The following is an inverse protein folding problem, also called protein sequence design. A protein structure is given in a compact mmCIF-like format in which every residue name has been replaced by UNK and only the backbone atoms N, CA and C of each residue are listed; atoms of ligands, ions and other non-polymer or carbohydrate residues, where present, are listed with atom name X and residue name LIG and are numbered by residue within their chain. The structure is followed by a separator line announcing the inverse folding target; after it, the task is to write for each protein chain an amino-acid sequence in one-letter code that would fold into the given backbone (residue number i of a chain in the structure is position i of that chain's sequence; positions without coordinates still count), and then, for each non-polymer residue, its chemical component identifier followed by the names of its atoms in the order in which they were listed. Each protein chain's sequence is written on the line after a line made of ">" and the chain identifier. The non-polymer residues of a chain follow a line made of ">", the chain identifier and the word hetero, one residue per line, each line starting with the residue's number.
data_IF_450144678063
#
_entry.id   IF_450144678063
#
_cell.length_a   1.000
_cell.length_b   1.000
_cell.length_c   1.000
_cell.angle_alpha   90.00
_cell.angle_beta   90.00
_cell.angle_gamma   90.00
#
_symmetry.space_group_name_H-M   'P 1'
#
loop_
_entity.id
_entity.type
_entity.pdbx_description
1 polymer ?
#
# COMPACT_ATOMS: atom_id res chain seq x y z
N UNK A 1 62.65 -43.90 -56.12
CA UNK A 1 63.00 -44.82 -55.01
C UNK A 1 63.26 -43.93 -54.08
N UNK A 2 63.14 -44.55 -52.46
CA UNK A 2 63.46 -44.08 -51.28
C UNK A 2 64.44 -42.71 -51.11
N UNK A 3 64.79 -41.75 -50.35
CA UNK A 3 63.88 -41.79 -49.01
C UNK A 3 65.14 -40.85 -48.11
N UNK A 4 64.06 -39.96 -47.29
CA UNK A 4 64.30 -39.00 -45.94
C UNK A 4 65.94 -39.34 -45.54
N UNK A 5 66.32 -38.00 -45.18
CA UNK A 5 66.97 -37.93 -43.69
C UNK A 5 67.50 -35.98 -44.22
N UNK A 6 66.61 -35.89 -42.87
CA UNK A 6 66.79 -35.13 -41.77
C UNK A 6 67.68 -34.29 -41.51
N UNK A 7 67.33 -33.18 -40.91
CA UNK A 7 67.75 -32.09 -39.90
C UNK A 7 67.42 -30.55 -39.87
N UNK A 8 67.06 -30.70 -38.82
CA UNK A 8 67.19 -28.93 -37.93
C UNK A 8 66.05 -28.53 -37.59
N UNK A 9 65.67 -28.14 -36.19
CA UNK A 9 64.87 -27.42 -35.23
C UNK A 9 64.90 -26.26 -35.20
N UNK A 10 64.00 -25.79 -34.99
CA UNK A 10 63.76 -24.31 -34.36
C UNK A 10 63.40 -23.05 -35.37
N UNK A 11 62.35 -22.71 -35.15
CA UNK A 11 61.34 -21.19 -34.23
C UNK A 11 60.96 -20.32 -35.50
N UNK A 12 60.12 -20.00 -35.14
CA UNK A 12 59.12 -18.51 -35.41
C UNK A 12 58.57 -19.10 -36.83
N UNK A 13 57.36 -18.91 -37.19
CA UNK A 13 56.29 -17.12 -37.38
C UNK A 13 54.79 -17.96 -37.35
N UNK A 14 54.27 -17.16 -36.34
CA UNK A 14 52.74 -16.52 -36.14
C UNK A 14 52.32 -16.71 -37.38
N UNK A 15 51.07 -17.72 -38.22
CA UNK A 15 49.64 -17.48 -38.63
C UNK A 15 49.11 -18.53 -38.42
N UNK A 16 48.44 -18.99 -37.59
CA UNK A 16 47.15 -19.84 -38.67
C UNK A 16 45.99 -19.53 -37.29
N UNK A 17 44.51 -19.26 -37.92
CA UNK A 17 43.27 -18.87 -37.82
C UNK A 17 43.11 -19.35 -36.28
N UNK A 18 42.42 -18.38 -35.04
CA UNK A 18 41.54 -18.60 -34.34
C UNK A 18 40.78 -19.06 -34.76
N UNK A 19 40.09 -20.44 -34.28
CA UNK A 19 38.70 -21.11 -34.65
C UNK A 19 38.55 -21.11 -33.24
N UNK A 20 38.24 -19.96 -32.60
CA UNK A 20 37.30 -19.50 -30.97
C UNK A 20 36.04 -19.93 -31.34
N UNK A 21 35.68 -21.58 -30.91
CA UNK A 21 34.39 -21.49 -30.50
C UNK A 21 33.92 -20.78 -29.21
N UNK A 22 34.09 -19.66 -28.95
CA UNK A 22 33.34 -18.95 -28.14
C UNK A 22 31.79 -19.47 -28.36
N UNK A 23 31.06 -20.34 -27.70
CA UNK A 23 29.69 -20.58 -27.56
C UNK A 23 29.89 -19.21 -26.83
N UNK A 24 29.32 -17.84 -26.99
CA UNK A 24 28.69 -17.20 -26.65
C UNK A 24 27.16 -17.97 -25.65
N UNK A 25 27.41 -18.48 -24.37
CA UNK A 25 26.43 -18.39 -23.66
C UNK A 25 25.39 -17.29 -24.05
N UNK A 26 24.21 -17.08 -24.91
CA UNK A 26 23.34 -16.86 -25.39
C UNK A 26 22.21 -16.43 -23.88
N UNK A 27 22.26 -15.39 -23.58
CA UNK A 27 20.98 -15.78 -22.13
C UNK A 27 20.65 -16.22 -22.89
N UNK A 28 19.42 -17.88 -22.27
CA UNK A 28 18.47 -18.62 -23.23
C UNK A 28 17.15 -17.72 -23.04
N UNK A 29 16.58 -17.09 -23.58
CA UNK A 29 16.03 -16.41 -23.51
C UNK A 29 14.82 -17.39 -24.12
N UNK A 30 13.84 -17.76 -23.28
CA UNK A 30 12.76 -18.44 -23.87
C UNK A 30 11.76 -17.58 -24.10
N UNK A 31 11.35 -18.75 -25.57
CA UNK A 31 9.98 -17.89 -25.97
C UNK A 31 8.83 -18.75 -25.75
N UNK A 32 7.62 -17.59 -25.98
CA UNK A 32 6.20 -18.44 -26.00
C UNK A 32 6.02 -19.73 -26.13
N UNK A 33 6.29 -20.17 -27.24
CA UNK A 33 5.78 -21.89 -27.66
C UNK A 33 6.70 -22.91 -26.80
N UNK A 34 8.18 -22.47 -26.10
CA UNK A 34 8.88 -22.99 -25.62
C UNK A 34 8.48 -23.02 -23.66
N UNK A 35 7.99 -21.74 -23.64
CA UNK A 35 7.34 -21.66 -22.10
C UNK A 35 5.79 -22.90 -22.15
N UNK A 36 5.17 -22.61 -23.16
CA UNK A 36 4.02 -23.15 -22.96
C UNK A 36 4.26 -24.75 -23.36
N UNK A 37 5.08 -24.97 -23.89
CA UNK A 37 5.35 -26.38 -23.89
C UNK A 37 6.31 -27.45 -22.71
N UNK A 38 6.97 -26.33 -21.70
CA UNK A 38 7.31 -26.75 -20.53
C UNK A 38 6.45 -26.34 -19.61
N UNK A 39 5.77 -25.96 -19.68
CA UNK A 39 4.89 -25.73 -18.44
C UNK A 39 4.13 -26.31 -17.98
N UNK A 40 3.69 -26.82 -16.84
CA UNK A 40 2.65 -27.95 -16.01
C UNK A 40 1.22 -27.61 -16.34
N UNK A 41 0.93 -26.08 -16.06
CA UNK A 41 -0.19 -24.66 -16.75
C UNK A 41 0.15 -24.12 -17.30
N UNK A 42 -0.79 -23.34 -17.84
CA UNK A 42 -0.63 -21.82 -18.59
C UNK A 42 -1.63 -21.38 -18.40
N UNK A 43 -2.16 -20.00 -17.66
CA UNK A 43 -3.61 -19.20 -17.48
C UNK A 43 -3.10 -18.18 -18.36
N UNK A 44 -4.13 -16.86 -18.64
CA UNK A 44 -4.58 -15.94 -18.76
C UNK A 44 -5.50 -15.40 -17.71
N UNK A 45 -5.29 -14.47 -17.17
CA UNK A 45 -5.82 -13.46 -15.60
C UNK A 45 -5.99 -12.17 -15.37
N UNK A 46 -6.95 -11.57 -15.00
CA UNK A 46 -6.48 -10.26 -13.89
C UNK A 46 -6.54 -10.77 -12.73
N UNK A 47 -5.13 -9.78 -12.48
CA UNK A 47 -4.72 -9.83 -10.81
C UNK A 47 -5.70 -8.80 -9.85
N UNK A 48 -6.33 -9.96 -9.35
CA UNK A 48 -7.24 -9.49 -8.36
C UNK A 48 -6.88 -9.04 -7.34
N UNK A 49 -5.46 -9.71 -6.79
CA UNK A 49 -5.28 -9.62 -5.42
C UNK A 49 -3.53 -9.53 -5.53
N UNK A 50 -2.39 -8.58 -4.55
CA UNK A 50 -1.53 -9.17 -4.15
C UNK A 50 -1.22 -9.12 -2.81
N UNK A 51 -0.55 -10.15 -2.20
CA UNK A 51 -0.10 -10.36 -0.90
C UNK A 51 1.19 -10.78 -0.27
N UNK A 52 2.06 -9.97 0.20
CA UNK A 52 3.41 -10.01 0.37
C UNK A 52 3.81 -10.00 2.09
N UNK A 53 4.65 -11.24 2.34
CA UNK A 53 5.35 -11.26 3.46
C UNK A 53 6.07 -10.28 3.97
N UNK A 54 6.77 -10.79 5.27
CA UNK A 54 7.94 -9.68 5.59
C UNK A 54 9.20 -9.72 4.87
N UNK A 55 9.59 -8.53 4.68
CA UNK A 55 10.94 -8.46 3.77
C UNK A 55 11.88 -9.37 4.18
N UNK A 56 13.25 -9.54 3.72
CA UNK A 56 14.54 -10.52 4.41
C UNK A 56 15.22 -10.70 3.35
N UNK A 57 16.59 -10.40 3.78
CA UNK A 57 17.86 -10.28 3.03
C UNK A 57 18.00 -11.37 2.22
N UNK A 58 18.36 -11.38 0.72
CA UNK A 58 18.34 -12.24 -0.18
C UNK A 58 19.60 -12.92 0.20
N UNK A 59 20.82 -12.08 0.37
CA UNK A 59 22.15 -12.87 0.98
C UNK A 59 22.73 -13.00 -0.25
N UNK A 60 22.48 -12.01 -1.96
CA UNK A 60 22.97 -12.06 -2.96
C UNK A 60 23.56 -10.69 -3.17
N UNK A 61 23.67 -9.34 -2.22
CA UNK A 61 24.34 -8.43 -2.37
C UNK A 61 25.40 -8.33 -1.14
N UNK A 62 26.52 -8.64 -1.68
CA UNK A 62 27.54 -8.36 -0.77
C UNK A 62 28.66 -7.56 -0.19
N UNK A 63 28.88 -7.02 0.84
CA UNK A 63 29.46 -5.94 0.91
C UNK A 63 30.81 -5.96 0.10
N UNK A 64 31.70 -4.78 -0.25
CA UNK A 64 32.70 -4.94 -1.07
C UNK A 64 33.74 -5.60 -0.26
N UNK A 65 34.63 -5.93 -1.03
CA UNK A 65 35.78 -7.07 -0.66
C UNK A 65 37.25 -6.36 -0.17
N UNK A 66 36.80 -4.68 -0.30
CA UNK A 66 37.85 -4.27 0.18
C UNK A 66 38.10 -3.92 1.11
N UNK A 67 36.69 -4.13 2.02
CA UNK A 67 37.02 -3.17 3.88
C UNK A 67 37.32 -4.19 4.78
N UNK A 68 39.05 -4.28 4.72
CA UNK A 68 39.45 -4.80 5.92
C UNK A 68 39.63 -4.15 7.11
N UNK A 69 38.39 -3.76 7.37
CA UNK A 69 38.27 -3.06 8.96
C UNK A 69 38.79 -1.29 8.73
N UNK A 70 39.48 -1.09 7.82
CA UNK A 70 40.00 0.51 7.84
C UNK A 70 39.00 1.70 7.06
N UNK A 71 37.73 0.98 6.43
CA UNK A 71 36.62 1.73 6.42
C UNK A 71 36.48 2.99 6.95
N UNK A 72 36.27 4.72 6.63
CA UNK A 72 35.09 4.67 7.62
C UNK A 72 33.72 4.14 7.02
N UNK A 73 32.81 3.96 8.14
CA UNK A 73 31.31 3.69 7.87
C UNK A 73 31.11 3.88 7.22
N UNK A 74 30.91 2.97 5.83
CA UNK A 74 29.95 3.42 4.55
C UNK A 74 28.28 2.25 5.09
N UNK A 75 27.57 3.12 4.83
CA UNK A 75 26.11 2.48 5.11
C UNK A 75 25.69 1.67 3.74
N UNK A 76 26.62 0.52 4.52
CA UNK A 76 26.25 -0.70 3.38
C UNK A 76 25.02 -1.06 3.97
N UNK A 77 24.05 -1.13 2.31
CA UNK A 77 22.77 -1.41 2.93
C UNK A 77 21.84 -2.81 1.91
N UNK A 78 21.60 -4.03 2.69
CA UNK A 78 21.34 -4.83 1.85
C UNK A 78 20.40 -4.56 0.76
N UNK A 79 20.20 -6.14 0.12
CA UNK A 79 19.18 -6.08 -0.89
C UNK A 79 17.84 -6.81 0.51
N UNK A 80 17.07 -5.89 -0.13
CA UNK A 80 15.80 -6.90 0.89
C UNK A 80 14.94 -7.70 0.03
N UNK A 81 14.26 -8.90 0.08
CA UNK A 81 13.22 -9.40 -0.68
C UNK A 81 12.03 -9.81 -0.12
N UNK A 82 10.55 -9.98 -0.50
CA UNK A 82 9.73 -10.39 0.19
C UNK A 82 8.91 -11.56 -0.64
N UNK A 83 8.74 -12.91 -0.23
CA UNK A 83 8.11 -13.79 -0.50
C UNK A 83 6.52 -13.52 -0.45
N UNK A 84 5.87 -13.26 -2.24
CA UNK A 84 4.69 -12.43 -2.11
C UNK A 84 4.10 -13.85 -3.03
N UNK A 85 2.22 -13.84 -2.93
CA UNK A 85 1.49 -14.48 -3.81
C UNK A 85 0.46 -13.04 -4.96
N UNK A 86 0.47 -13.45 -5.81
CA UNK A 86 -0.37 -12.71 -6.43
C UNK A 86 -1.65 -13.56 -6.84
N UNK A 87 -3.04 -13.45 -6.59
CA UNK A 87 -4.52 -13.95 -7.54
C UNK A 87 -4.19 -13.22 -8.29
N UNK A 88 -4.82 -14.52 -9.36
CA UNK A 88 -5.37 -14.10 -10.75
C UNK A 88 -6.34 -14.88 -11.31
N UNK A 89 -7.74 -14.00 -11.23
CA UNK A 89 -8.64 -14.39 -11.37
C UNK A 89 -8.71 -14.72 -12.97
N UNK A 90 -8.76 -16.29 -13.58
CA UNK A 90 -8.51 -16.88 -14.97
C UNK A 90 -9.62 -16.65 -16.30
N UNK A 91 -8.99 -15.59 -16.98
CA UNK A 91 -9.94 -15.35 -18.27
C UNK A 91 -10.00 -16.35 -19.05
N UNK A 92 -8.63 -17.32 -19.22
CA UNK A 92 -8.26 -18.26 -20.05
C UNK A 92 -7.71 -19.18 -19.76
N UNK A 93 -7.98 -20.35 -20.05
CA UNK A 93 -7.08 -21.70 -19.96
C UNK A 93 -6.33 -21.68 -20.74
N UNK A 94 -4.90 -21.84 -20.91
CA UNK A 94 -3.94 -21.93 -21.99
C UNK A 94 -3.60 -23.65 -22.40
N UNK A 95 -3.07 -24.27 -20.88
CA UNK A 95 -2.61 -25.56 -21.01
C UNK A 95 -2.88 -25.59 -19.18
N UNK A 96 -3.11 -26.97 -19.07
CA UNK A 96 -3.64 -27.53 -17.89
C UNK A 96 -5.10 -27.77 -16.82
N UNK A 97 -5.14 -27.63 -15.99
CA UNK A 97 -6.45 -27.54 -15.44
C UNK A 97 -7.30 -26.94 -14.47
N UNK A 98 -7.01 -25.22 -14.84
CA UNK A 98 -7.78 -24.45 -14.09
C UNK A 98 -9.13 -23.88 -15.19
N UNK A 99 -10.02 -23.71 -14.66
CA UNK A 99 -11.23 -23.22 -15.38
C UNK A 99 -11.67 -21.72 -15.21
N UNK A 100 -12.37 -21.45 -16.48
CA UNK A 100 -12.68 -19.99 -16.29
C UNK A 100 -13.29 -19.25 -15.14
N UNK A 101 -12.84 -18.65 -14.81
CA UNK A 101 -13.52 -17.93 -13.17
C UNK A 101 -12.70 -18.62 -11.87
N UNK A 102 -11.65 -19.31 -12.14
CA UNK A 102 -11.58 -19.38 -11.14
C UNK A 102 -10.41 -18.25 -10.34
N UNK A 103 -10.20 -18.42 -9.01
CA UNK A 103 -8.92 -17.42 -8.53
C UNK A 103 -7.68 -18.68 -7.96
N UNK A 104 -6.44 -18.09 -8.66
CA UNK A 104 -5.30 -18.64 -8.86
C UNK A 104 -4.37 -18.14 -7.94
N UNK A 105 -3.78 -18.70 -7.21
CA UNK A 105 -2.47 -18.04 -6.10
C UNK A 105 -1.18 -18.56 -6.79
N UNK A 106 -0.40 -17.35 -6.93
CA UNK A 106 0.82 -17.41 -7.56
C UNK A 106 1.34 -17.12 -6.70
N UNK A 107 3.12 -17.68 -6.15
CA UNK A 107 3.70 -17.59 -5.37
C UNK A 107 4.86 -17.04 -6.73
N UNK A 108 5.52 -15.49 -6.12
CA UNK A 108 6.69 -14.99 -6.98
C UNK A 108 7.51 -14.18 -5.67
N UNK A 109 8.58 -13.80 -6.07
CA UNK A 109 9.36 -13.12 -5.01
C UNK A 109 9.52 -11.29 -5.72
N UNK A 110 9.61 -10.46 -4.59
CA UNK A 110 9.61 -9.29 -4.67
C UNK A 110 10.77 -8.39 -4.57
N UNK A 111 11.11 -7.40 -5.15
CA UNK A 111 12.59 -6.74 -4.66
C UNK A 111 11.84 -5.60 -4.30
N UNK A 112 12.23 -5.62 -2.48
CA UNK A 112 11.57 -4.68 -1.52
C UNK A 112 12.24 -3.33 -1.21
N UNK A 113 13.84 -3.70 -1.66
CA UNK A 113 14.99 -2.61 -0.95
C UNK A 113 16.58 -3.19 -1.91
N UNK A 114 16.69 -2.43 -2.59
CA UNK A 114 18.10 -2.65 -3.79
C UNK A 114 19.39 -2.44 -2.95
N UNK A 115 19.88 -3.51 -3.42
CA UNK A 115 21.38 -3.49 -2.62
C UNK A 115 22.29 -1.90 -3.24
N UNK A 116 23.00 -1.20 -2.01
CA UNK A 116 23.75 -0.06 -1.94
C UNK A 116 24.88 -0.33 -1.44
N UNK A 117 25.58 0.05 -2.43
CA UNK A 117 27.37 0.09 -1.74
C UNK A 117 27.88 -1.62 -1.48
N UNK A 118 27.66 -2.54 -2.14
CA UNK A 118 27.66 -3.61 -2.62
C UNK A 118 28.23 -4.45 -4.02
N UNK A 119 28.76 -5.98 -4.44
CA UNK A 119 29.14 -6.30 -5.17
C UNK A 119 27.46 -7.09 -5.41
N UNK A 120 26.88 -6.92 -6.82
CA UNK A 120 25.63 -8.13 -6.98
C UNK A 120 26.36 -8.96 -7.28
N UNK A 121 26.01 -10.17 -7.13
CA UNK A 121 26.03 -11.65 -7.57
C UNK A 121 25.40 -12.62 -8.77
N UNK A 122 24.40 -12.61 -8.97
CA UNK A 122 23.63 -12.94 -9.58
C UNK A 122 22.26 -12.13 -10.18
N UNK A 123 21.98 -12.45 -11.69
CA UNK A 123 21.24 -11.72 -12.55
C UNK A 123 19.60 -13.10 -12.49
N UNK A 124 18.70 -12.21 -11.63
CA UNK A 124 17.79 -13.51 -11.55
C UNK A 124 16.18 -12.71 -10.67
N UNK A 125 16.27 -11.52 -10.37
CA UNK A 125 15.34 -10.81 -9.56
C UNK A 125 13.86 -10.96 -10.88
N UNK A 126 13.04 -11.50 -10.60
CA UNK A 126 11.89 -11.14 -11.86
C UNK A 126 11.87 -10.06 -12.50
N UNK A 127 11.91 -10.10 -13.54
CA UNK A 127 12.29 -7.98 -14.57
C UNK A 127 10.92 -7.73 -14.29
N UNK A 128 9.48 -7.98 -13.73
CA UNK A 128 8.39 -7.60 -13.71
C UNK A 128 7.60 -8.39 -12.30
N UNK A 129 6.93 -6.90 -11.71
CA UNK A 129 6.32 -7.61 -10.89
C UNK A 129 4.61 -7.33 -10.87
N UNK A 130 3.86 -8.94 -10.18
CA UNK A 130 2.21 -8.36 -10.51
C UNK A 130 1.90 -7.35 -10.09
N UNK A 131 0.90 -6.42 -11.01
CA UNK A 131 0.40 -4.94 -10.59
C UNK A 131 -1.11 -5.01 -10.50
N UNK A 132 -1.54 -4.73 -9.81
CA UNK A 132 -2.83 -4.93 -9.56
C UNK A 132 -4.02 -5.05 -11.05
N UNK A 133 -5.15 -5.38 -11.37
CA UNK A 133 -5.61 -4.95 -12.85
C UNK A 133 -5.09 -5.42 -14.24
N UNK A 134 -3.67 -5.85 -13.83
CA UNK A 134 -3.11 -5.97 -15.05
C UNK A 134 -3.54 -7.17 -15.51
N UNK A 135 -3.52 -7.36 -16.53
CA UNK A 135 -3.70 -8.88 -17.19
C UNK A 135 -2.27 -9.39 -17.74
N UNK A 136 -2.37 -10.77 -17.18
CA UNK A 136 -1.47 -11.22 -17.30
C UNK A 136 -1.24 -12.95 -17.66
N UNK A 137 -0.21 -13.62 -18.77
CA UNK A 137 -0.29 -14.83 -19.09
C UNK A 137 1.03 -15.19 -17.81
N UNK A 138 0.63 -16.68 -17.22
CA UNK A 138 1.14 -16.83 -16.35
C UNK A 138 1.70 -18.34 -16.80
N UNK A 139 3.18 -18.60 -16.77
CA UNK A 139 3.48 -20.39 -16.78
C UNK A 139 4.26 -21.17 -16.05
N UNK A 140 3.56 -22.16 -14.77
CA UNK A 140 4.05 -22.99 -14.20
C UNK A 140 5.28 -23.41 -14.66
N UNK A 141 6.41 -23.20 -14.58
CA UNK A 141 7.44 -23.55 -14.97
C UNK A 141 8.32 -23.99 -13.86
N UNK A 142 9.18 -24.84 -13.63
CA UNK A 142 10.08 -25.28 -12.12
C UNK A 142 11.48 -24.99 -13.39
N UNK A 143 11.70 -25.53 -14.46
CA UNK A 143 13.19 -25.55 -15.01
C UNK A 143 13.84 -24.01 -15.52
N UNK A 144 14.66 -24.23 -16.75
CA UNK A 144 15.42 -23.26 -17.00
C UNK A 144 15.12 -21.71 -17.12
N UNK A 145 12.91 -22.69 -17.84
CA UNK A 145 12.73 -20.99 -18.16
C UNK A 145 11.89 -19.99 -17.23
N UNK A 146 12.27 -20.69 -15.64
CA UNK A 146 11.50 -20.43 -14.54
C UNK A 146 11.28 -18.54 -14.21
N UNK A 147 12.29 -17.84 -14.84
CA UNK A 147 12.57 -16.69 -14.92
C UNK A 147 12.00 -15.69 -16.06
N UNK A 148 11.42 -16.22 -17.01
CA UNK A 148 10.57 -15.83 -18.18
C UNK A 148 8.90 -16.20 -17.63
N UNK A 149 8.47 -16.77 -16.59
CA UNK A 149 7.39 -17.25 -16.68
C UNK A 149 5.90 -16.44 -16.12
N UNK A 150 6.60 -15.57 -16.43
CA UNK A 150 5.21 -14.31 -16.66
C UNK A 150 5.38 -13.45 -17.63
N UNK A 151 4.30 -12.89 -18.24
CA UNK A 151 4.41 -11.73 -19.45
C UNK A 151 2.83 -11.38 -19.17
N UNK A 152 3.43 -9.78 -19.52
CA UNK A 152 2.65 -8.67 -18.69
C UNK A 152 2.01 -8.18 -20.27
N UNK A 153 0.54 -8.71 -20.32
CA UNK A 153 -0.12 -8.60 -21.76
C UNK A 153 -0.95 -7.23 -21.99
N UNK A 154 -1.41 -7.44 -20.81
CA UNK A 154 -1.88 -5.52 -20.83
C UNK A 154 -1.99 -4.79 -19.74
N UNK A 155 -1.05 -3.92 -19.56
CA UNK A 155 -0.51 -3.12 -17.99
C UNK A 155 -1.79 -2.94 -17.28
N UNK A 156 -1.93 -2.69 -16.10
CA UNK A 156 -3.60 -1.96 -15.64
C UNK A 156 -3.88 -1.25 -16.76
N UNK A 157 -5.12 -0.99 -16.66
CA UNK A 157 -5.77 -0.01 -17.24
C UNK A 157 -5.02 1.31 -17.10
N UNK A 158 -4.56 1.84 -18.36
CA UNK A 158 -3.67 3.17 -17.38
C UNK A 158 -5.04 3.98 -16.96
N UNK A 159 -4.77 4.19 -15.53
CA UNK A 159 -5.21 5.66 -14.98
C UNK A 159 -4.81 6.70 -15.97
N UNK A 160 -6.18 7.57 -16.66
CA UNK A 160 -5.79 9.04 -17.80
C UNK A 160 -4.63 9.56 -17.16
N UNK A 161 -3.60 9.46 -18.64
CA UNK A 161 -2.35 10.36 -17.90
C UNK A 161 -2.89 11.80 -17.67
N UNK A 162 -2.36 11.94 -16.09
CA UNK A 162 -2.52 13.80 -15.69
C UNK A 162 -2.12 14.47 -16.66
N UNK A 163 -2.34 14.94 -17.62
CA UNK A 163 -1.67 16.46 -18.36
C UNK A 163 -1.90 17.16 -17.21
N UNK A 164 -0.46 17.43 -16.60
CA UNK A 164 0.30 18.50 -15.89
C UNK A 164 -1.20 19.63 -15.99
N UNK A 165 -1.98 20.10 -15.26
CA UNK A 165 -2.66 21.35 -15.19
C UNK A 165 -1.80 22.47 -14.85
N UNK A 166 -1.90 23.83 -15.90
CA UNK A 166 -0.89 24.89 -15.66
C UNK A 166 -1.44 25.92 -14.16
N UNK A 167 -0.43 26.35 -13.67
CA UNK A 167 -0.99 27.02 -12.39
C UNK A 167 -1.86 28.19 -13.24
N UNK A 168 -3.15 28.39 -12.27
CA UNK A 168 -3.42 29.19 -11.63
C UNK A 168 -4.58 28.81 -10.90
N UNK A 169 -4.86 30.04 -9.80
CA UNK A 169 -5.33 29.24 -8.54
C UNK A 169 -5.03 28.65 -7.62
N UNK A 170 -5.20 28.59 -6.50
CA UNK A 170 -4.82 27.50 -5.32
C UNK A 170 -5.40 25.74 -5.86
N UNK A 171 -4.31 24.87 -6.02
CA UNK A 171 -4.46 23.44 -6.22
C UNK A 171 -5.62 23.19 -5.89
N UNK A 172 -6.51 22.27 -6.39
CA UNK A 172 -7.96 22.04 -5.74
C UNK A 172 -7.04 21.09 -4.65
N UNK A 173 -5.91 20.34 -4.87
CA UNK A 173 -5.58 19.59 -4.08
C UNK A 173 -5.47 20.25 -2.94
N UNK A 174 -4.92 21.30 -2.25
CA UNK A 174 -4.22 22.04 -1.67
C UNK A 174 -5.99 22.33 -0.65
N UNK A 175 -6.96 22.68 -1.07
CA UNK A 175 -8.15 23.26 -0.62
C UNK A 175 -8.83 21.99 0.15
N UNK A 176 -8.67 20.85 -0.64
CA UNK A 176 -8.99 19.65 0.08
C UNK A 176 -8.10 18.51 0.80
N UNK A 177 -7.23 19.23 1.24
CA UNK A 177 -6.32 18.38 1.96
C UNK A 177 -6.83 18.32 3.45
N UNK A 178 -6.76 16.74 3.64
CA UNK A 178 -7.43 15.86 5.13
C UNK A 178 -8.45 15.90 5.12
N UNK A 179 -9.27 16.48 3.99
CA UNK A 179 -10.78 15.45 3.62
C UNK A 179 -10.77 14.50 3.03
N UNK A 180 -12.43 13.73 3.38
CA UNK A 180 -12.27 12.68 2.74
C UNK A 180 -13.91 12.96 1.61
N UNK A 181 -13.26 12.72 0.37
CA UNK A 181 -14.25 13.04 -0.59
C UNK A 181 -14.78 11.49 -0.96
N UNK A 182 -15.98 11.99 -1.79
CA UNK A 182 -17.45 11.15 -2.63
C UNK A 182 -16.92 11.18 -3.53
N UNK A 183 -16.98 10.18 -4.66
CA UNK A 183 -17.42 10.18 -5.88
C UNK A 183 -18.59 10.51 -6.27
N UNK A 184 -19.11 11.70 -6.99
CA UNK A 184 -20.65 11.08 -6.96
C UNK A 184 -21.16 11.10 -8.45
N UNK A 185 -19.97 10.99 -9.52
CA UNK A 185 -20.73 10.98 -10.62
C UNK A 185 -19.85 9.19 -11.03
N UNK A 186 -19.79 8.67 -10.33
CA UNK A 186 -19.38 7.12 -10.35
C UNK A 186 -19.75 6.23 -9.61
N UNK A 187 -18.98 5.01 -9.01
CA UNK A 187 -19.96 3.83 -8.35
C UNK A 187 -20.08 4.50 -6.94
N UNK A 188 -19.54 6.22 -6.52
CA UNK A 188 -19.58 6.12 -4.81
C UNK A 188 -18.19 5.72 -4.16
N UNK A 189 -17.07 5.90 -5.03
CA UNK A 189 -15.95 5.59 -4.82
C UNK A 189 -15.53 6.96 -3.32
N UNK A 190 -15.14 5.88 -2.56
CA UNK A 190 -14.77 7.44 -1.28
C UNK A 190 -12.91 7.00 -1.26
N UNK A 191 -12.61 8.95 -1.31
CA UNK A 191 -11.10 8.84 -1.20
C UNK A 191 -11.04 9.75 0.06
N UNK A 192 -9.61 9.50 0.49
CA UNK A 192 -9.07 10.75 1.33
C UNK A 192 -7.60 11.17 1.05
N UNK A 193 -7.66 12.49 1.19
CA UNK A 193 -6.67 13.44 0.51
C UNK A 193 -6.02 13.90 1.65
N UNK A 194 -4.52 12.95 1.40
CA UNK A 194 -3.73 12.98 2.83
C UNK A 194 -2.90 14.91 2.88
N UNK A 195 -3.38 15.10 3.82
CA UNK A 195 -2.92 16.47 4.25
C UNK A 195 -1.36 17.06 4.24
N UNK A 196 -0.24 15.99 3.90
CA UNK A 196 0.87 15.98 4.08
C UNK A 196 1.43 16.56 2.60
N UNK A 197 0.88 15.60 1.91
CA UNK A 197 1.68 16.00 0.48
C UNK A 197 0.24 15.88 -0.35
N UNK A 198 -0.72 16.15 0.17
CA UNK A 198 -2.11 16.77 -0.75
C UNK A 198 -2.76 15.35 -1.95
N UNK A 199 -2.09 14.31 -1.61
CA UNK A 199 -2.42 13.11 -2.82
C UNK A 199 -3.68 12.49 -2.13
N UNK A 200 -4.55 12.05 -3.37
CA UNK A 200 -6.06 10.77 -3.01
C UNK A 200 -5.49 9.74 -2.86
N UNK A 201 -5.77 8.82 -1.87
CA UNK A 201 -5.98 7.64 -1.69
C UNK A 201 -6.92 6.85 -1.36
N UNK A 202 -7.46 6.15 -2.38
CA UNK A 202 -8.40 5.47 -2.33
C UNK A 202 -9.10 4.29 -1.43
N UNK A 203 -10.17 4.46 -0.92
CA UNK A 203 -10.79 3.84 0.56
C UNK A 203 -12.13 3.11 -0.18
N UNK A 204 -11.38 1.91 -0.60
CA UNK A 204 -12.07 0.79 -1.59
C UNK A 204 -13.36 0.14 -0.19
N UNK A 205 -12.59 -0.18 0.66
CA UNK A 205 -13.38 -0.65 2.01
C UNK A 205 -13.09 -0.42 3.53
N UNK A 206 -13.41 -1.46 4.33
CA UNK A 206 -13.03 -1.03 5.93
C UNK A 206 -11.23 -1.43 6.21
N UNK A 207 -11.16 -2.31 5.17
CA UNK A 207 -9.46 -2.98 5.08
C UNK A 207 -8.85 -1.81 4.49
N UNK A 208 -9.12 -0.99 3.72
CA UNK A 208 -8.26 0.11 3.11
C UNK A 208 -8.49 1.05 3.89
N UNK A 209 -9.52 1.66 4.95
CA UNK A 209 -9.77 2.51 5.74
C UNK A 209 -8.51 2.24 6.81
N UNK A 210 -8.24 0.87 7.04
CA UNK A 210 -7.37 0.42 8.39
C UNK A 210 -6.27 0.45 7.97
N UNK A 211 -5.41 -0.22 6.79
CA UNK A 211 -4.12 0.66 6.16
C UNK A 211 -3.77 1.70 6.42
N UNK A 212 -5.00 2.97 6.51
CA UNK A 212 -4.79 4.44 5.66
C UNK A 212 -4.87 4.67 7.49
N UNK A 213 -5.22 4.01 8.72
CA UNK A 213 -5.26 4.26 9.98
C UNK A 213 -3.70 4.12 10.58
N UNK A 214 -3.77 2.47 10.37
CA UNK A 214 -2.28 2.50 10.69
C UNK A 214 -1.08 3.27 9.59
N UNK A 215 -0.95 3.19 8.36
CA UNK A 215 0.32 3.95 8.12
C UNK A 215 0.47 5.51 8.06
N UNK A 216 -0.82 5.88 8.56
CA UNK A 216 -0.80 7.71 7.97
C UNK A 216 -1.32 8.40 9.41
N UNK A 217 -1.85 7.17 10.33
CA UNK A 217 -1.84 7.89 11.97
C UNK A 217 -0.64 8.57 12.53
N UNK A 218 -1.35 9.38 13.28
CA UNK A 218 -0.24 10.96 14.22
C UNK A 218 -0.48 10.14 15.50
N UNK A 219 0.53 9.22 16.28
CA UNK A 219 0.47 8.89 17.78
C UNK A 219 -0.08 10.76 18.58
N UNK A 220 -1.28 10.52 19.38
CA UNK A 220 -1.62 11.24 19.87
C UNK A 220 -1.77 10.85 21.60
N UNK A 221 -1.60 11.79 22.48
CA UNK A 221 -1.48 11.59 24.03
C UNK A 221 -3.49 11.46 24.33
N UNK A 222 -3.57 10.85 25.31
CA UNK A 222 -5.44 11.20 25.89
C UNK A 222 -5.21 12.76 26.52
N UNK A 223 -4.39 12.90 27.32
CA UNK A 223 -4.38 14.27 27.24
C UNK A 223 -4.43 15.33 26.50
N UNK A 224 -3.78 15.44 25.02
CA UNK A 224 -3.77 16.11 24.03
C UNK A 224 -5.37 15.79 23.01
N UNK A 225 -5.20 14.60 22.99
CA UNK A 225 -6.87 13.75 22.57
C UNK A 225 -8.42 14.88 23.07
N UNK A 226 -8.11 14.66 24.43
CA UNK A 226 -9.40 15.29 25.33
C UNK A 226 -9.21 17.11 25.02
N UNK A 227 -8.44 17.71 24.50
CA UNK A 227 -8.17 19.29 23.87
C UNK A 227 -9.06 19.35 23.33
N UNK A 228 -9.13 18.39 22.15
CA UNK A 228 -9.92 18.71 20.24
C UNK A 228 -11.06 18.21 20.43
N UNK A 229 -12.07 18.99 20.09
CA UNK A 229 -14.12 18.76 20.26
C UNK A 229 -14.45 17.22 20.31
N UNK A 230 -15.56 17.08 20.33
CA UNK A 230 -15.82 15.24 19.90
C UNK A 230 -16.94 15.89 19.08
N UNK A 231 -16.62 15.25 17.51
CA UNK A 231 -17.85 15.21 16.73
C UNK A 231 -19.10 14.23 17.01
N UNK A 232 -20.07 14.32 17.02
CA UNK A 232 -21.69 13.42 16.84
C UNK A 232 -22.07 13.58 15.45
N UNK A 233 -21.68 12.26 14.54
CA UNK A 233 -21.88 11.81 13.67
C UNK A 233 -23.63 11.56 14.10
N UNK A 234 -24.23 12.39 13.37
CA UNK A 234 -26.11 11.83 13.36
C UNK A 234 -26.22 11.59 12.49
N UNK A 235 -25.80 11.46 11.47
CA UNK A 235 -26.33 10.51 10.64
C UNK A 235 -25.38 9.37 10.02
N UNK A 236 -24.93 8.92 10.90
CA UNK A 236 -24.57 7.29 10.54
C UNK A 236 -25.78 6.52 10.43
N UNK A 237 -26.26 5.79 9.39
CA UNK A 237 -27.48 5.50 9.19
C UNK A 237 -27.43 3.91 9.70
N UNK A 238 -27.62 3.78 11.24
CA UNK A 238 -28.36 2.39 11.23
C UNK A 238 -27.70 1.65 11.43
N UNK A 239 -26.78 1.61 12.64
CA UNK A 239 -25.88 0.00 13.15
C UNK A 239 -25.23 0.29 14.68
N UNK A 240 -25.34 1.58 15.17
CA UNK A 240 -24.91 1.45 16.56
C UNK A 240 -25.73 2.19 17.43
N UNK A 241 -25.88 1.34 18.37
CA UNK A 241 -26.99 1.70 19.46
C UNK A 241 -26.24 2.30 20.45
N UNK A 242 -27.45 2.74 21.00
CA UNK A 242 -27.51 3.81 22.05
C UNK A 242 -28.56 3.08 23.11
N UNK A 243 -27.83 2.27 23.95
CA UNK A 243 -28.42 1.52 24.87
C UNK A 243 -28.96 1.92 26.33
N UNK A 244 -28.37 3.25 26.32
CA UNK A 244 -29.05 3.81 27.85
C UNK A 244 -30.41 5.29 27.18
N UNK A 245 -29.78 5.24 25.68
CA UNK A 245 -30.62 6.50 25.30
C UNK A 245 -30.34 7.76 25.90
N UNK A 246 -29.46 8.06 26.25
CA UNK A 246 -28.73 9.47 26.52
C UNK A 246 -28.46 10.28 25.31
N UNK A 247 -28.59 9.93 24.10
CA UNK A 247 -28.36 10.80 23.06
C UNK A 247 -27.12 10.26 22.61
N UNK A 248 -25.68 9.60 23.29
CA UNK A 248 -24.40 9.40 22.88
C UNK A 248 -24.17 8.00 22.63
N UNK A 249 -24.18 7.50 20.89
CA UNK A 249 -23.85 6.02 20.65
C UNK A 249 -22.76 5.15 21.60
N UNK A 250 -23.28 3.64 21.58
CA UNK A 250 -22.11 2.81 22.17
C UNK A 250 -20.50 3.05 21.67
N UNK A 251 -20.66 3.14 20.88
CA UNK A 251 -19.13 3.15 19.94
C UNK A 251 -18.99 4.02 20.21
N UNK A 252 -19.00 5.80 20.60
CA UNK A 252 -18.13 6.72 20.46
C UNK A 252 -18.25 6.66 22.07
N UNK A 253 -19.16 5.95 23.15
CA UNK A 253 -19.11 5.86 24.43
C UNK A 253 -17.91 4.78 24.67
N UNK A 254 -17.17 3.98 24.08
CA UNK A 254 -15.99 3.01 24.05
C UNK A 254 -14.84 4.19 23.82
N UNK A 255 -14.92 5.28 22.73
CA UNK A 255 -14.00 5.91 22.72
C UNK A 255 -13.73 7.21 23.35
N UNK A 256 -14.43 7.53 24.27
CA UNK A 256 -14.47 8.38 25.38
C UNK A 256 -14.58 8.43 26.93
N UNK A 257 -14.81 6.55 26.80
CA UNK A 257 -14.63 6.12 27.90
C UNK A 257 -15.83 6.18 29.18
N UNK A 258 -17.46 6.51 28.21
CA UNK A 258 -18.44 6.36 29.64
C UNK A 258 -18.75 5.07 29.54
N UNK A 259 -19.76 5.10 30.00
CA UNK A 259 -20.92 3.41 30.87
C UNK A 259 -22.59 3.74 29.49
N UNK A 260 -22.20 2.86 28.46
CA UNK A 260 -23.03 2.27 27.64
C UNK A 260 -24.12 1.95 28.56
N UNK A 261 -24.34 1.79 29.47
CA UNK A 261 -25.97 1.21 29.92
C UNK A 261 -26.21 2.45 31.61
N UNK A 262 -25.24 3.77 31.41
CA UNK A 262 -25.57 4.21 32.35
C UNK A 262 -25.58 5.47 31.78
N UNK A 263 -26.67 6.04 31.62
CA UNK A 263 -26.52 7.46 30.97
C UNK A 263 -26.41 8.60 31.13
N UNK A 264 -25.50 8.91 32.86
CA UNK A 264 -24.85 9.93 33.30
C UNK A 264 -23.72 9.18 33.82
N UNK A 265 -22.41 9.14 33.62
CA UNK A 265 -21.44 8.16 34.00
C UNK A 265 -20.48 8.88 34.97
N UNK A 266 -20.69 10.10 34.97
CA UNK A 266 -19.96 10.82 36.46
C UNK A 266 -20.89 11.02 37.57
N UNK A 267 -22.10 10.98 37.01
CA UNK A 267 -23.33 11.20 38.15
C UNK A 267 -23.54 12.39 38.81
N UNK A 268 -23.15 13.18 38.08
CA UNK A 268 -23.13 14.60 38.37
C UNK A 268 -24.71 15.70 37.99
N UNK A 269 -25.49 14.35 37.42
CA UNK A 269 -26.89 14.82 36.85
C UNK A 269 -27.04 15.00 35.71
N UNK A 270 -26.14 15.38 34.92
CA UNK A 270 -26.33 15.51 33.54
C UNK A 270 -26.09 14.38 32.85
N UNK A 271 -26.67 14.34 31.12
CA UNK A 271 -26.55 12.99 30.49
C UNK A 271 -25.36 12.98 30.06
N UNK A 272 -24.63 11.91 29.97
CA UNK A 272 -23.01 12.30 28.50
C UNK A 272 -23.07 12.71 27.29
N UNK A 273 -24.34 12.15 26.49
CA UNK A 273 -24.56 12.49 25.65
C UNK A 273 -25.18 14.32 25.40
N UNK A 274 -25.61 14.24 26.79
CA UNK A 274 -25.98 16.24 26.69
C UNK A 274 -24.71 17.06 26.54
N UNK A 275 -23.69 16.61 27.44
CA UNK A 275 -22.74 17.16 28.11
C UNK A 275 -21.70 17.02 26.89
N UNK A 276 -21.11 16.19 25.97
CA UNK A 276 -20.47 16.20 25.10
C UNK A 276 -21.27 16.97 23.73
N UNK A 277 -22.41 17.52 23.51
CA UNK A 277 -23.14 18.35 22.67
C UNK A 277 -22.78 20.38 23.02
N UNK A 278 -23.16 19.86 24.39
CA UNK A 278 -22.79 21.57 25.24
C UNK A 278 -21.45 21.50 25.54
N UNK A 279 -20.30 20.66 25.09
CA UNK A 279 -18.83 20.91 25.61
C UNK A 279 -18.48 20.69 26.63
N UNK A 280 -19.25 19.91 27.81
CA UNK A 280 -19.27 19.62 29.29
C UNK A 280 -18.19 17.93 29.12
N UNK A 281 -17.42 17.48 29.89
CA UNK A 281 -16.90 16.70 29.90
C UNK A 281 -17.48 15.27 31.09
N UNK A 282 -17.89 14.07 30.00
CA UNK A 282 -19.07 13.03 30.53
C UNK A 282 -18.36 11.85 31.57
N UNK A 283 -16.85 12.65 31.76
CA UNK A 283 -16.37 11.57 32.76
C UNK A 283 -15.51 12.35 33.69
N UNK A 284 -16.10 13.79 34.03
CA UNK A 284 -15.81 14.70 35.66
C UNK A 284 -16.05 16.06 35.29
N UNK A 285 -16.34 16.73 35.91
CA UNK A 285 -16.76 18.29 36.44
C UNK A 285 -16.10 19.16 35.38
N UNK A 286 -17.39 19.97 34.46
CA UNK A 286 -16.81 20.98 34.08
C UNK A 286 -16.71 21.16 32.60
N UNK A 287 -16.31 22.32 31.67
CA UNK A 287 -16.57 22.27 30.76
C UNK A 287 -15.00 21.73 30.23
N UNK A 288 -14.97 21.16 28.68
CA UNK A 288 -13.90 20.54 27.81
C UNK A 288 -13.01 21.45 28.13
N UNK A 289 -11.37 21.38 28.19
CA UNK A 289 -10.39 22.52 28.26
C UNK A 289 -9.82 22.62 26.68
N UNK A 290 -10.54 22.59 25.46
CA UNK A 290 -10.77 23.22 24.83
C UNK A 290 -9.42 23.80 23.80
N UNK A 291 -8.25 23.13 23.50
CA UNK A 291 -7.42 23.40 22.74
C UNK A 291 -7.55 23.71 20.80
N UNK A 292 -7.88 24.91 20.65
CA UNK A 292 -8.10 25.39 19.02
C UNK A 292 -6.86 25.06 17.97
N UNK A 293 -5.49 25.47 18.66
CA UNK A 293 -4.62 25.72 18.15
C UNK A 293 -4.13 24.36 17.72
N UNK A 294 -4.43 23.30 18.82
CA UNK A 294 -3.67 21.73 18.55
C UNK A 294 -5.00 21.08 17.40
N UNK A 295 -6.58 21.70 18.16
CA UNK A 295 -7.22 21.28 16.99
C UNK A 295 -7.19 21.76 15.70
N UNK A 296 -6.16 22.78 15.40
CA UNK A 296 -6.11 23.16 13.80
C UNK A 296 -4.79 22.60 13.28
N UNK A 297 -3.82 22.12 14.42
CA UNK A 297 -2.60 21.87 13.79
C UNK A 297 -2.57 20.33 13.53
N UNK A 298 -3.96 19.46 13.87
CA UNK A 298 -3.82 18.23 13.46
C UNK A 298 -5.05 17.90 12.61
N UNK A 299 -6.02 18.78 11.84
CA UNK A 299 -7.12 19.02 11.15
C UNK A 299 -6.85 18.34 10.36
N UNK A 300 -7.90 17.62 9.67
CA UNK A 300 -7.43 16.72 8.42
C UNK A 300 -7.13 15.33 8.90
N UNK A 301 -6.30 15.48 10.01
CA UNK A 301 -5.28 13.90 9.95
C UNK A 301 -5.84 12.60 10.81
N UNK A 302 -5.40 11.66 10.66
CA UNK A 302 -5.92 10.46 11.96
C UNK A 302 -4.93 11.11 12.79
N UNK A 303 -5.64 10.46 14.14
CA UNK A 303 -4.69 10.66 15.04
C UNK A 303 -4.87 8.65 15.68
N UNK A 304 -3.54 8.32 16.47
CA UNK A 304 -3.58 7.10 16.86
C UNK A 304 -3.32 7.28 18.50
N UNK A 305 -4.47 7.01 19.35
CA UNK A 305 -4.35 6.73 20.68
C UNK A 305 -3.23 5.71 20.98
N UNK A 306 -2.01 6.84 21.88
CA UNK A 306 -1.05 5.70 21.84
C UNK A 306 -0.91 5.41 23.25
N UNK A 307 -1.57 5.73 24.12
CA UNK A 307 -1.86 5.36 25.69
C UNK A 307 -2.88 4.50 25.94
N UNK A 308 -2.97 4.10 24.89
CA UNK A 308 -4.86 3.64 25.53
C UNK A 308 -4.88 2.06 24.21
N UNK A 309 -6.25 0.90 23.61
CA UNK A 309 -5.86 0.41 23.06
C UNK A 309 -5.71 0.34 21.07
N UNK A 310 -5.11 1.47 21.21
CA UNK A 310 -5.26 1.58 19.62
C UNK A 310 -5.98 2.56 19.26
N UNK A 311 -6.85 2.73 19.86
CA UNK A 311 -8.27 3.70 19.76
C UNK A 311 -7.80 4.82 18.25
N UNK A 312 -8.31 4.75 17.17
CA UNK A 312 -8.13 5.91 15.84
C UNK A 312 -9.32 6.94 15.90
N UNK A 313 -8.76 7.98 15.33
CA UNK A 313 -9.94 8.78 15.33
C UNK A 313 -9.57 10.15 14.50
N UNK A 314 -10.38 10.65 13.74
CA UNK A 314 -9.96 11.38 11.73
C UNK A 314 -10.49 13.04 12.82
N UNK A 315 -9.78 13.93 12.58
CA UNK A 315 -10.16 15.04 12.93
C UNK A 315 -10.49 15.50 11.57
N UNK A 316 -12.03 16.45 11.81
CA UNK A 316 -13.02 16.68 10.41
C UNK A 316 -12.43 17.98 10.32
N UNK A 317 -11.75 18.46 8.88
CA UNK A 317 -11.49 19.96 8.78
C UNK A 317 -12.96 20.83 8.49
N UNK A 318 -13.55 20.41 8.63
CA UNK A 318 -14.98 21.00 8.25
C UNK A 318 -15.31 22.26 9.73
N UNK A 319 -15.39 21.05 10.79
CA UNK A 319 -15.43 21.47 12.03
C UNK A 319 -14.54 21.60 13.33
N UNK A 320 -13.67 21.40 12.62
CA UNK A 320 -12.42 20.69 13.56
C UNK A 320 -12.39 19.85 14.78
N UNK A 321 -13.31 19.07 14.75
CA UNK A 321 -14.11 17.98 15.81
C UNK A 321 -12.79 16.63 15.28
N UNK A 322 -13.16 15.61 16.12
CA UNK A 322 -12.46 14.41 16.23
C UNK A 322 -13.39 13.51 16.37
N UNK A 323 -13.71 12.62 15.17
CA UNK A 323 -14.67 11.15 15.55
C UNK A 323 -14.05 10.33 15.26
N UNK A 324 -14.89 9.18 16.08
CA UNK A 324 -13.91 8.12 16.85
C UNK A 324 -14.67 7.18 15.62
N UNK A 325 -13.26 6.22 15.42
CA UNK A 325 -12.83 4.94 13.97
C UNK A 325 -12.93 4.26 14.71
N UNK A 326 -13.58 3.45 15.67
CA UNK A 326 -13.64 2.08 16.15
C UNK A 326 -12.66 0.76 15.41
N UNK A 327 -13.22 0.74 14.26
CA UNK A 327 -12.86 -0.20 13.60
C UNK A 327 -13.15 -0.01 11.68
N UNK A 328 -12.25 -0.59 10.80
CA UNK A 328 -12.73 -0.55 9.39
C UNK A 328 -14.03 -0.56 9.02
N UNK A 329 -15.02 -1.33 9.47
CA UNK A 329 -16.54 -0.65 8.75
C UNK A 329 -16.96 0.58 9.53
N UNK A 330 -17.11 0.42 10.97
CA UNK A 330 -16.91 2.18 11.33
C UNK A 330 -16.28 3.25 10.73
N UNK A 331 -15.43 3.33 10.54
CA UNK A 331 -14.81 4.25 9.91
C UNK A 331 -14.75 4.38 8.65
N UNK A 332 -15.45 3.20 7.91
CA UNK A 332 -15.83 3.09 5.94
C UNK A 332 -16.95 4.07 6.49
N UNK A 333 -17.90 3.92 6.83
CA UNK A 333 -19.09 4.64 7.40
C UNK A 333 -19.02 5.89 8.24
N UNK A 334 -18.42 6.10 8.87
CA UNK A 334 -17.71 7.64 9.47
C UNK A 334 -16.94 8.62 8.04
N UNK A 335 -16.24 8.24 7.54
CA UNK A 335 -15.39 8.26 6.64
C UNK A 335 -16.65 8.75 5.34
N UNK A 336 -17.75 7.89 4.93
CA UNK A 336 -18.86 8.50 3.76
C UNK A 336 -19.46 9.76 4.60
N UNK A 337 -19.91 9.04 5.64
CA UNK A 337 -21.24 10.18 6.51
C UNK A 337 -20.20 12.28 6.69
N UNK A 338 -19.04 12.05 6.19
CA UNK A 338 -18.30 13.84 6.74
C UNK A 338 -18.08 13.50 5.49
N UNK A 339 -17.81 12.69 4.21
CA UNK A 339 -17.26 13.00 2.61
C UNK A 339 -18.00 14.18 2.13
N UNK A 340 -17.14 14.79 1.52
CA UNK A 340 -17.33 16.15 0.44
C UNK A 340 -17.65 15.54 -0.77
N UNK A 341 -18.91 15.23 -1.62
CA UNK A 341 -18.66 15.38 -2.86
C UNK A 341 -17.97 15.64 -3.67
N UNK A 342 -17.39 15.12 -4.68
CA UNK A 342 -16.50 15.47 -5.88
C UNK A 342 -16.92 15.10 -7.03
N UNK A 343 -16.71 15.72 -8.48
CA UNK A 343 -17.01 15.81 -9.68
C UNK A 343 -15.80 14.55 -10.07
N UNK A 344 -16.09 13.73 -11.21
CA UNK A 344 -14.81 13.26 -11.89
C UNK A 344 -13.72 14.30 -11.93
N UNK A 345 -14.25 15.62 -13.10
CA UNK A 345 -13.44 16.13 -13.78
C UNK A 345 -12.35 16.86 -12.60
N UNK A 346 -12.78 16.85 -11.24
CA UNK A 346 -12.24 17.74 -10.06
C UNK A 346 -11.21 16.65 -9.16
N UNK A 347 -11.97 16.02 -8.91
CA UNK A 347 -10.75 14.47 -8.36
C UNK A 347 -9.81 14.39 -9.17
N UNK A 348 -9.74 14.15 -10.83
CA UNK A 348 -8.75 14.02 -11.49
C UNK A 348 -8.11 15.14 -11.56
N UNK A 349 -8.01 16.62 -11.04
CA UNK A 349 -6.96 17.34 -10.72
C UNK A 349 -5.91 17.23 -9.59
N UNK A 350 -6.60 16.41 -8.61
CA UNK A 350 -5.79 15.79 -7.92
C UNK A 350 -4.58 14.38 -7.75
N UNK A 351 -3.44 14.51 -7.55
CA UNK A 351 -2.58 12.97 -7.87
C UNK A 351 -2.85 12.01 -6.95
N UNK A 352 -2.97 10.99 -7.27
CA UNK A 352 -3.15 9.43 -6.73
C UNK A 352 -2.17 8.98 -6.10
N UNK A 353 -2.07 8.35 -4.81
CA UNK A 353 -0.78 8.49 -4.44
C UNK A 353 -0.47 6.70 -4.55
N UNK A 354 1.04 6.68 -4.33
CA UNK A 354 1.36 5.60 -5.20
C UNK A 354 2.00 4.37 -4.42
N UNK A 355 0.95 3.98 -2.94
CA UNK A 355 1.44 3.23 -1.83
C UNK A 355 1.00 1.36 -2.05
#
# INVERSE_FOLDING_TARGET
>A
MKSKLLRLFSAVLFLWLALTGLVQANPFFCNGEELLGEADFAIEGYVTAVACGQSYNSGECQPYPECDGSCPERNFMPELVADCAATIGVTANLKGWHNIGEEVAIPFVKLTQACQDGEYLIPGTSKKDFQLNSKVRFYNISDNCRFYNLEELEPPPEEPEAESPAESGQSLAAELKGRILLQVEANGEAWYVNPLDGKRIYLADGGAAFVLMTNLGLGITNADLAKIPVGLAENLNGSEADADNDGLFDLLEDGLGTEKNNPDSDGDGYLDGQEINNGYNPQGSGKMAIDANLANSVKGRILLQVENVGQAWYVNPADNKRYYMKNGPAAYWLMRSLSLGISNEDLAKIEVADY
#
